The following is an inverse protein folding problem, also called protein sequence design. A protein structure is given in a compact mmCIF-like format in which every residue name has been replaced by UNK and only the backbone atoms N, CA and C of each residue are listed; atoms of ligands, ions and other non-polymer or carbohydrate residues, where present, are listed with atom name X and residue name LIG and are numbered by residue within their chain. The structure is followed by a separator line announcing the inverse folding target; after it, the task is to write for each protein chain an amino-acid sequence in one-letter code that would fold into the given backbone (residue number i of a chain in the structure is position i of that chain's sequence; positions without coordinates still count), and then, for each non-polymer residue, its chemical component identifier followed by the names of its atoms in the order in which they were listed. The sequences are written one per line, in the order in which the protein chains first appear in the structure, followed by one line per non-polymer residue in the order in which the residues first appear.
data_IF_730922057992
#
_entry.id   IF_730922057992
#
_cell.length_a   1.000
_cell.length_b   1.000
_cell.length_c   1.000
_cell.angle_alpha   90.00
_cell.angle_beta   90.00
_cell.angle_gamma   90.00
#
_symmetry.space_group_name_H-M   'P 1'
#
loop_
_entity.id
_entity.type
_entity.pdbx_description
1 polymer ?
#
# COMPACT_ATOMS: atom_id res chain seq x y z
N UNK A 1 -0.30 31.06 -7.86
CA UNK A 1 0.07 29.40 -8.92
C UNK A 1 -0.87 28.72 -8.08
N UNK A 2 -1.34 28.50 -10.03
CA UNK A 2 -2.29 27.23 -9.85
C UNK A 2 -1.75 25.95 -10.49
N UNK A 3 -2.53 24.69 -10.02
CA UNK A 3 -1.51 23.79 -10.29
C UNK A 3 -1.05 23.08 -9.33
N UNK A 4 -1.48 22.04 -8.86
CA UNK A 4 -0.65 21.22 -8.21
C UNK A 4 -1.02 19.45 -8.67
N UNK A 5 0.21 18.35 -8.56
CA UNK A 5 -0.24 17.21 -8.70
C UNK A 5 0.13 16.37 -7.09
N UNK A 6 -0.76 15.25 -7.05
CA UNK A 6 -0.56 14.34 -5.96
C UNK A 6 -0.95 13.05 -6.77
N UNK A 7 0.09 12.23 -6.45
CA UNK A 7 0.56 11.14 -7.35
C UNK A 7 1.05 10.07 -6.47
N UNK A 8 0.78 9.09 -6.09
CA UNK A 8 1.42 7.73 -5.51
C UNK A 8 1.05 6.67 -6.18
N UNK A 9 2.12 5.87 -6.80
CA UNK A 9 2.28 4.55 -7.36
C UNK A 9 2.56 3.69 -6.48
N UNK A 10 1.79 2.66 -6.15
CA UNK A 10 2.26 1.63 -5.12
C UNK A 10 2.14 0.17 -5.78
N UNK A 11 3.09 -0.88 -5.81
CA UNK A 11 2.96 -2.01 -6.75
C UNK A 11 3.44 -3.05 -5.49
N UNK A 12 2.56 -3.48 -4.72
CA UNK A 12 2.98 -4.71 -3.50
C UNK A 12 2.14 -6.11 -3.60
N UNK A 13 1.61 -6.71 -2.69
CA UNK A 13 0.95 -7.59 -2.46
C UNK A 13 -0.07 -7.52 -0.91
N UNK A 14 -0.99 -8.04 -1.48
CA UNK A 14 -2.56 -7.88 -0.83
C UNK A 14 -2.25 -8.74 1.05
N UNK A 15 -2.14 -8.20 1.99
CA UNK A 15 -2.02 -8.96 3.12
C UNK A 15 -3.37 -9.57 3.29
N UNK A 16 -4.53 -9.19 3.45
CA UNK A 16 -5.99 -10.23 3.08
C UNK A 16 -6.86 -10.14 2.12
N UNK A 17 -7.84 -10.19 2.19
CA UNK A 17 -8.61 -9.85 0.97
C UNK A 17 -9.17 -8.70 1.34
N UNK A 18 -9.35 -7.81 0.25
CA UNK A 18 -10.39 -5.97 0.18
C UNK A 18 -11.74 -6.54 1.10
N UNK A 19 -11.85 -5.23 2.19
CA UNK A 19 -12.71 -5.45 2.76
C UNK A 19 -14.06 -4.30 2.22
N UNK A 20 -14.92 -4.59 1.54
CA UNK A 20 -16.00 -3.86 0.78
C UNK A 20 -16.68 -3.76 2.24
N UNK A 21 -17.43 -1.94 2.42
CA UNK A 21 -18.24 -1.67 3.09
C UNK A 21 -18.89 -0.37 2.31
N UNK A 22 -20.80 -1.00 1.83
CA UNK A 22 -21.72 0.06 1.74
C UNK A 22 -21.94 1.29 2.54
N UNK A 23 -21.82 2.03 1.83
CA UNK A 23 -22.42 3.79 2.88
C UNK A 23 -23.50 3.77 2.86
N UNK A 24 -24.16 5.07 3.77
CA UNK A 24 -25.43 5.60 3.73
C UNK A 24 -25.86 5.63 2.56
N UNK A 25 -25.36 6.69 1.53
CA UNK A 25 -25.79 6.82 -0.03
C UNK A 25 -25.69 5.92 -0.70
N UNK A 26 -25.29 4.76 -0.58
CA UNK A 26 -25.56 3.72 -1.47
C UNK A 26 -23.98 3.47 -2.40
N UNK A 27 -23.44 4.04 -2.00
CA UNK A 27 -21.71 3.82 -2.55
C UNK A 27 -21.24 2.93 -1.77
N UNK A 28 -20.28 2.48 -2.34
CA UNK A 28 -19.23 0.74 -1.97
C UNK A 28 -17.48 2.07 -1.61
N UNK A 29 -17.42 1.74 -0.87
CA UNK A 29 -15.67 1.77 -0.20
C UNK A 29 -14.86 0.37 0.27
N UNK A 30 -13.77 0.37 -0.24
CA UNK A 30 -13.13 -0.93 -0.45
C UNK A 30 -11.74 -0.73 0.31
N UNK A 31 -11.54 -0.90 1.09
CA UNK A 31 -10.24 -1.16 1.93
C UNK A 31 -9.44 -2.30 1.62
N UNK A 32 -8.49 -1.75 1.65
CA UNK A 32 -6.67 -2.61 1.23
C UNK A 32 -5.67 -2.49 1.84
N UNK A 33 -4.97 -3.72 2.86
CA UNK A 33 -3.98 -3.62 3.00
C UNK A 33 -3.05 -4.15 2.27
N UNK A 34 -1.55 -3.33 1.27
CA UNK A 34 -0.88 -3.17 0.87
C UNK A 34 0.54 -3.57 1.41
N UNK A 35 1.45 -4.26 1.16
CA UNK A 35 2.76 -4.54 1.27
C UNK A 35 3.73 -4.35 0.53
N UNK A 36 3.88 -3.77 0.62
CA UNK A 36 5.34 -3.23 -0.47
C UNK A 36 6.49 -3.36 0.53
N UNK A 37 7.88 -4.91 -0.62
CA UNK A 37 8.44 -5.23 0.35
C UNK A 37 9.66 -4.56 -0.31
N UNK A 38 10.99 -4.32 0.23
CA UNK A 38 12.24 -3.95 -0.11
C UNK A 38 13.40 -5.18 0.27
N UNK A 39 13.89 -6.00 -0.27
CA UNK A 39 15.42 -6.73 0.04
C UNK A 39 16.44 -6.26 -0.46
N UNK A 40 17.30 -6.38 0.72
CA UNK A 40 18.66 -5.82 0.08
C UNK A 40 19.57 -6.95 0.72
N UNK A 41 21.53 -7.01 0.30
CA UNK A 41 22.42 -7.56 0.96
C UNK A 41 23.44 -6.26 1.85
N UNK A 42 23.35 -6.57 3.24
CA UNK A 42 24.28 -5.50 3.71
C UNK A 42 25.49 -6.07 3.12
N UNK A 43 26.23 -4.75 2.83
CA UNK A 43 27.73 -4.97 2.57
C UNK A 43 28.58 -5.77 3.54
N UNK A 44 28.05 -4.91 4.86
CA UNK A 44 29.46 -5.11 6.06
C UNK A 44 28.95 -6.70 6.78
N UNK A 45 27.58 -7.26 7.17
CA UNK A 45 27.65 -8.84 7.40
C UNK A 45 27.06 -9.83 6.13
N UNK A 46 27.07 -8.99 5.18
CA UNK A 46 26.60 -10.48 3.48
C UNK A 46 25.56 -10.36 3.83
N UNK A 47 24.63 -10.06 5.08
CA UNK A 47 23.32 -10.90 5.23
C UNK A 47 22.51 -9.90 4.63
N UNK A 48 21.11 -11.25 4.15
CA UNK A 48 20.34 -10.65 3.56
C UNK A 48 19.30 -9.65 4.54
N UNK A 49 18.75 -8.77 4.15
CA UNK A 49 18.02 -7.88 5.35
C UNK A 49 16.68 -7.48 3.97
N UNK A 50 15.39 -7.65 5.00
CA UNK A 50 14.54 -7.23 4.13
C UNK A 50 13.68 -6.26 5.09
N UNK A 51 12.94 -5.00 4.33
CA UNK A 51 11.64 -3.97 4.97
C UNK A 51 9.89 -4.31 4.70
N UNK A 52 9.54 -3.91 5.32
CA UNK A 52 8.07 -4.16 5.03
C UNK A 52 7.28 -3.08 5.31
N UNK A 53 6.78 -2.47 4.17
CA UNK A 53 6.25 -1.49 4.56
C UNK A 53 4.32 -1.90 4.30
N UNK A 54 3.87 -1.39 5.43
CA UNK A 54 2.23 -1.65 5.23
C UNK A 54 1.26 -0.09 5.10
N UNK A 55 0.41 -0.70 3.80
CA UNK A 55 -0.03 0.89 3.05
C UNK A 55 -1.74 0.41 3.32
N UNK A 56 -2.31 1.51 3.72
CA UNK A 56 -3.80 1.26 4.05
C UNK A 56 -4.12 2.15 3.44
N UNK A 57 -5.46 1.41 2.19
CA UNK A 57 -5.88 2.11 0.84
C UNK A 57 -6.94 2.27 0.88
N UNK A 58 -7.58 3.31 0.29
CA UNK A 58 -8.93 3.70 0.61
C UNK A 58 -9.07 3.63 -0.89
N UNK A 59 -10.46 2.89 -1.94
CA UNK A 59 -10.64 3.18 -2.67
C UNK A 59 -11.96 3.52 -3.02
N UNK A 60 -12.75 4.31 -3.27
CA UNK A 60 -14.26 5.00 -3.80
C UNK A 60 -14.74 4.62 -4.92
#
# INVERSE_FOLDING_TARGET
MAGSLNKVLLIGRLGADPEIKQMVNGKSVARLSLATSQSWKDKNSGEKKEKTEWHRIVVF
#
